data_IF_369742955502
#
_entry.id   IF_369742955502
#
_cell.length_a   1.000
_cell.length_b   1.000
_cell.length_c   1.000
_cell.angle_alpha   90.00
_cell.angle_beta   90.00
_cell.angle_gamma   90.00
#
_symmetry.space_group_name_H-M   'P 1'
#
loop_
_entity.id
_entity.type
_entity.pdbx_description
1 polymer ?
#
# COMPACT_ATOMS: atom_id res chain seq x y z
N UNK A 1 -0.14 -11.29 -12.64
CA UNK A 1 0.29 -12.44 -12.83
C UNK A 1 1.08 -12.90 -11.47
N UNK A 2 1.33 -13.48 -10.70
CA UNK A 2 2.34 -13.22 -9.00
C UNK A 2 3.68 -14.03 -9.69
N UNK A 3 4.62 -13.43 -9.28
CA UNK A 3 5.38 -13.66 -9.60
C UNK A 3 6.32 -14.74 -8.77
N UNK A 4 6.76 -16.23 -8.89
CA UNK A 4 7.19 -17.03 -8.51
C UNK A 4 8.30 -17.26 -7.66
N UNK A 5 8.78 -16.25 -8.22
CA UNK A 5 10.53 -15.96 -7.28
C UNK A 5 10.84 -14.52 -7.69
N UNK A 6 11.28 -14.17 -6.19
CA UNK A 6 11.67 -12.99 -6.25
C UNK A 6 12.95 -12.49 -7.19
N UNK A 7 13.29 -11.47 -7.40
CA UNK A 7 14.57 -10.99 -7.95
C UNK A 7 15.55 -10.72 -7.15
N UNK A 8 16.64 -10.58 -7.08
CA UNK A 8 17.92 -9.97 -6.59
C UNK A 8 17.58 -8.78 -6.32
N UNK A 9 17.51 -8.11 -4.59
CA UNK A 9 17.39 -6.61 -3.91
C UNK A 9 15.59 -6.93 -4.10
N UNK A 10 15.30 -7.80 -4.68
CA UNK A 10 13.31 -7.57 -4.21
C UNK A 10 13.11 -7.66 -2.68
N UNK A 11 13.01 -6.14 -2.31
CA UNK A 11 11.89 -6.55 -0.57
C UNK A 11 10.62 -7.23 -0.94
N UNK A 12 10.57 -8.30 -0.08
CA UNK A 12 8.94 -8.98 0.19
C UNK A 12 8.00 -8.03 -0.07
N UNK A 13 7.32 -8.01 -0.51
CA UNK A 13 5.72 -7.28 -0.41
C UNK A 13 4.32 -8.18 0.15
N UNK A 14 4.14 -7.60 1.44
CA UNK A 14 2.94 -8.11 2.27
C UNK A 14 1.59 -7.72 2.39
N UNK A 15 0.70 -8.55 1.77
CA UNK A 15 -0.89 -7.92 1.94
C UNK A 15 -1.73 -8.01 3.62
N UNK A 16 -1.94 -6.86 3.92
CA UNK A 16 -2.73 -6.83 5.33
C UNK A 16 -4.55 -6.81 4.96
N UNK A 17 -4.68 -7.71 5.56
CA UNK A 17 -6.23 -7.51 5.51
C UNK A 17 -6.88 -7.88 4.03
N UNK A 18 -7.86 -7.23 3.82
CA UNK A 18 -8.33 -7.79 2.32
C UNK A 18 -7.60 -6.90 1.57
N UNK A 19 -6.18 -6.20 1.59
CA UNK A 19 -6.18 -5.01 1.01
C UNK A 19 -5.45 -5.68 -0.50
N UNK A 20 -5.39 -7.08 -0.92
CA UNK A 20 -4.94 -7.54 -1.71
C UNK A 20 -6.32 -7.50 -3.22
N UNK A 21 -7.46 -8.40 -2.31
CA UNK A 21 -8.76 -8.22 -3.12
C UNK A 21 -9.38 -7.08 -3.17
N UNK A 22 -9.05 -6.46 -2.33
CA UNK A 22 -9.83 -4.85 -2.48
C UNK A 22 -8.70 -3.79 -4.01
N UNK A 23 -7.73 -4.28 -3.58
CA UNK A 23 -6.66 -3.97 -5.26
C UNK A 23 -7.26 -4.33 -6.32
N UNK A 24 -7.48 -5.86 -6.66
CA UNK A 24 -7.45 -6.87 -7.76
C UNK A 24 -9.15 -6.53 -7.97
N UNK A 25 -9.86 -5.87 -7.27
CA UNK A 25 -11.26 -5.33 -7.88
C UNK A 25 -10.78 -3.95 -8.48
N UNK A 26 -10.07 -3.22 -8.42
CA UNK A 26 -9.92 -2.07 -9.18
C UNK A 26 -9.89 -2.34 -10.73
N UNK A 27 -10.22 -1.55 -11.56
CA UNK A 27 -10.37 -1.57 -12.97
C UNK A 27 -8.39 -1.86 -13.43
N UNK A 28 -8.52 -2.37 -14.10
CA UNK A 28 -6.89 -3.41 -14.68
C UNK A 28 -6.06 -1.95 -15.29
N UNK A 29 -6.34 -1.02 -15.71
CA UNK A 29 -5.28 0.29 -15.52
C UNK A 29 -4.54 0.86 -14.38
N UNK A 30 -5.81 0.33 -13.08
CA UNK A 30 -5.38 1.58 -11.81
C UNK A 30 -5.03 0.19 -11.23
N UNK A 31 -4.80 -1.11 -11.43
CA UNK A 31 -4.08 -2.63 -10.56
C UNK A 31 -2.78 -1.92 -11.15
N UNK A 32 -2.57 -2.22 -12.62
CA UNK A 32 -0.88 -1.73 -13.27
C UNK A 32 -0.22 -0.78 -12.89
N UNK A 33 -0.82 0.50 -12.62
CA UNK A 33 -0.66 1.78 -11.95
C UNK A 33 0.08 1.69 -11.08
N UNK A 34 -1.23 1.28 -9.40
CA UNK A 34 -0.79 0.73 -8.50
C UNK A 34 0.66 -0.18 -8.46
N UNK A 35 0.26 -1.23 -9.12
CA UNK A 35 1.54 -2.20 -9.23
C UNK A 35 2.66 -2.16 -9.49
N UNK A 36 3.02 -1.10 -10.43
CA UNK A 36 4.19 -0.59 -10.51
C UNK A 36 4.89 0.06 -9.82
N UNK A 37 4.11 1.08 -8.84
CA UNK A 37 4.45 2.01 -7.54
C UNK A 37 4.46 1.18 -6.60
N UNK A 38 4.08 -0.04 -6.03
CA UNK A 38 4.42 -1.12 -5.37
C UNK A 38 5.86 -1.72 -5.72
N UNK A 39 6.08 -1.95 -7.18
CA UNK A 39 7.15 -2.68 -7.38
C UNK A 39 8.55 -1.93 -6.86
N UNK A 40 8.30 -0.75 -7.63
CA UNK A 40 9.27 0.10 -7.21
C UNK A 40 9.50 0.83 -5.85
N UNK A 41 8.38 0.57 -5.13
CA UNK A 41 8.55 0.59 -3.45
C UNK A 41 9.63 -0.46 -2.81
N UNK A 42 9.46 -1.78 -3.58
CA UNK A 42 10.12 -3.08 -2.86
C UNK A 42 11.66 -2.80 -3.35
N UNK A 43 11.94 -2.56 -4.37
CA UNK A 43 13.53 -2.11 -4.80
C UNK A 43 13.98 -0.63 -4.06
N UNK A 44 12.96 -0.24 -2.71
CA UNK A 44 14.08 0.89 -2.33
C UNK A 44 13.13 2.42 -3.31
N UNK A 45 13.00 2.11 -4.11
CA UNK A 45 12.44 3.72 -4.85
C UNK A 45 10.78 4.01 -4.03
N UNK A 46 11.05 5.60 -4.82
CA UNK A 46 9.47 6.15 -4.73
C UNK A 46 8.87 6.37 -5.80
N UNK A 47 7.65 6.14 -6.09
CA UNK A 47 7.03 6.28 -7.25
C UNK A 47 6.60 7.82 -7.36
N UNK A 48 6.52 8.83 -8.92
CA UNK A 48 6.05 9.88 -8.46
C UNK A 48 4.85 9.94 -8.38
N UNK A 49 3.71 9.09 -8.46
CA UNK A 49 2.47 9.13 -8.36
C UNK A 49 2.07 8.43 -6.42
N UNK A 50 3.54 8.25 -5.68
CA UNK A 50 3.39 8.01 -4.57
C UNK A 50 3.55 9.02 -3.58
N UNK A 51 2.88 9.55 -2.65
CA UNK A 51 2.46 10.54 -1.99
C UNK A 51 2.78 10.23 -0.46
N UNK A 52 3.17 10.92 0.33
CA UNK A 52 3.31 10.74 2.04
C UNK A 52 1.54 10.61 2.67
N UNK A 53 1.69 9.67 3.20
CA UNK A 53 0.20 9.46 4.39
C UNK A 53 0.12 10.59 5.20
N UNK A 54 -0.68 11.04 5.07
CA UNK A 54 -0.84 12.21 6.75
C UNK A 54 -1.47 11.22 7.76
N UNK A 55 -0.60 11.22 8.83
CA UNK A 55 -1.43 10.91 10.07
C UNK A 55 -1.00 10.05 10.82
N UNK A 56 -0.02 9.01 9.87
CA UNK A 56 0.48 7.62 10.71
C UNK A 56 1.92 8.04 11.32
N UNK A 57 2.82 9.35 10.81
CA UNK A 57 4.14 9.50 11.01
C UNK A 57 4.53 9.35 9.54
N UNK A 58 6.28 9.03 9.35
CA UNK A 58 6.99 8.98 8.61
C UNK A 58 6.83 7.58 7.76
N UNK A 59 7.12 7.43 6.49
CA UNK A 59 7.47 6.03 6.16
C UNK A 59 5.96 5.45 5.36
N UNK A 60 4.99 5.74 6.17
CA UNK A 60 3.77 5.54 4.69
C UNK A 60 3.29 6.39 4.26
N UNK A 61 2.85 5.43 2.90
CA UNK A 61 2.45 6.57 1.82
C UNK A 61 1.02 6.10 1.06
N UNK A 62 1.06 6.83 -0.18
CA UNK A 62 -0.18 6.02 -0.51
C UNK A 62 0.02 6.81 -2.36
N UNK A 63 -0.43 5.73 -2.73
CA UNK A 63 -0.47 5.62 -4.56
C UNK A 63 -1.73 6.54 -4.61
N UNK A 64 -2.18 7.52 -5.31
CA UNK A 64 -3.66 8.03 -5.69
C UNK A 64 -3.28 7.38 -7.39
N UNK A 65 -4.46 7.12 -8.06
CA UNK A 65 -4.68 6.88 -9.73
C UNK A 65 -6.32 7.03 -9.84
N UNK A 66 -6.46 7.97 -10.88
CA UNK A 66 -7.82 8.59 -11.27
C UNK A 66 -7.93 7.43 -12.72
N UNK A 67 -9.52 6.89 -12.20
CA UNK A 67 -9.44 6.54 -13.68
C UNK A 67 -11.41 6.78 -14.26
N UNK A 68 -11.54 6.68 -15.21
CA UNK A 68 -12.97 7.41 -15.63
C UNK A 68 -13.70 8.36 -14.39
N UNK A 69 -13.24 8.82 -13.55
CA UNK A 69 -14.03 9.95 -12.95
C UNK A 69 -14.06 9.58 -11.40
N UNK A 70 -13.47 8.40 -10.96
CA UNK A 70 -13.27 7.97 -9.48
C UNK A 70 -11.43 7.84 -9.62
N UNK A 71 -11.43 8.19 -8.53
CA UNK A 71 -10.16 8.30 -7.64
C UNK A 71 -9.88 6.74 -6.42
N UNK A 72 -8.84 6.09 -7.42
CA UNK A 72 -8.10 4.88 -6.40
C UNK A 72 -7.02 5.51 -5.32
N UNK A 73 -7.09 4.56 -4.46
CA UNK A 73 -5.55 4.83 -3.45
C UNK A 73 -5.52 3.24 -3.21
N UNK A 74 -3.81 3.32 -2.74
CA UNK A 74 -3.64 2.25 -2.12
C UNK A 74 -2.55 2.80 -1.29
N UNK A 75 -2.63 2.70 0.11
CA UNK A 75 -1.47 2.33 1.13
C UNK A 75 -1.06 1.74 1.63
N UNK A 76 0.60 2.00 1.43
CA UNK A 76 1.49 1.17 2.26
C UNK A 76 2.50 1.63 3.06
N UNK A 77 3.52 0.88 3.48
CA UNK A 77 4.39 1.41 4.69
C UNK A 77 5.53 0.38 4.12
N UNK A 78 6.92 1.92 4.39
CA UNK A 78 8.41 0.91 4.05
C UNK A 78 9.02 1.14 5.65
N UNK A 79 8.18 1.21 6.83
CA UNK A 79 8.98 1.72 8.05
C UNK A 79 9.48 0.23 8.14
N UNK A 80 9.39 -0.63 7.92
CA UNK A 80 9.87 -2.17 8.48
C UNK A 80 11.27 -2.50 7.71
N UNK A 81 12.21 -2.56 8.13
CA UNK A 81 13.70 -2.02 7.16
C UNK A 81 13.28 -3.96 6.47
N UNK A 82 13.50 -3.80 5.53
CA UNK A 82 13.42 -5.32 4.54
C UNK A 82 11.99 -5.79 4.36
N UNK A 83 10.71 -5.66 4.38
CA UNK A 83 9.74 -5.63 3.65
C UNK A 83 8.75 -4.52 3.56
N UNK A 84 8.13 -4.53 2.20
CA UNK A 84 6.79 -3.77 2.05
C UNK A 84 5.43 -4.43 2.68
N UNK A 85 4.95 -3.38 3.23
CA UNK A 85 3.19 -3.60 3.67
C UNK A 85 2.09 -2.65 2.74
N UNK A 86 1.65 -3.92 1.88
CA UNK A 86 0.65 -2.59 1.96
C UNK A 86 -1.09 -3.00 2.83
N UNK A 87 -1.28 -1.82 3.00
CA UNK A 87 -2.23 -1.56 4.52
C UNK A 87 -3.70 -1.71 3.83
N UNK A 88 -4.15 -0.82 2.72
CA UNK A 88 -5.10 -0.71 2.37
C UNK A 88 -5.25 -0.40 0.64
N UNK A 89 -6.59 -0.77 0.10
CA UNK A 89 -6.65 -0.41 -1.23
C UNK A 89 -8.20 -0.02 -1.04
N UNK A 90 -8.88 1.13 -1.97
CA UNK A 90 -9.74 1.85 -1.83
C UNK A 90 -9.67 2.78 -3.01
N UNK A 91 -11.53 3.10 -3.20
CA UNK A 91 -12.08 4.31 -4.00
C UNK A 91 -12.58 5.06 -3.11
N UNK A 92 -12.33 6.44 -3.49
CA UNK A 92 -12.70 7.39 -2.81
C UNK A 92 -14.38 7.47 -3.06
N UNK A 93 -14.92 7.61 -2.52
CA UNK A 93 -16.68 7.68 -2.10
C UNK A 93 -16.73 9.12 -3.11
N UNK A 94 -16.00 10.02 -2.69
CA UNK A 94 -16.39 11.48 -3.25
C UNK A 94 -14.80 11.79 -4.47
N UNK A 95 -15.17 11.98 -5.55
CA UNK A 95 -13.65 12.02 -6.32
C UNK A 95 -12.95 13.61 -5.27
N UNK A 96 -14.39 14.54 -5.46
CA UNK A 96 -14.04 16.04 -5.23
C UNK A 96 -13.76 15.93 -3.71
N UNK A 97 -13.77 15.64 -2.40
CA UNK A 97 -13.50 15.24 -1.38
C UNK A 97 -12.42 15.58 -0.98
N UNK A 98 -11.29 16.46 -0.10
CA UNK A 98 -10.21 16.29 0.09
C UNK A 98 -9.74 15.11 1.08
N UNK A 99 -10.77 15.05 1.88
CA UNK A 99 -10.43 14.15 3.29
C UNK A 99 -11.14 12.74 2.95
N UNK A 100 -9.78 11.53 3.54
CA UNK A 100 -10.13 10.09 3.56
C UNK A 100 -11.29 10.12 4.06
N UNK A 101 -12.10 8.98 4.41
CA UNK A 101 -12.96 8.88 5.15
C UNK A 101 -12.66 8.56 6.62
N UNK A 102 -13.20 8.49 7.94
CA UNK A 102 -12.42 8.41 8.83
C UNK A 102 -12.01 6.58 9.41
N UNK A 103 -12.97 6.48 8.88
CA UNK A 103 -13.08 4.67 8.44
C UNK A 103 -12.24 3.89 8.05
N UNK A 104 -11.57 4.79 6.54
CA UNK A 104 -10.48 4.61 6.24
C UNK A 104 -8.84 4.78 6.83
N UNK A 105 -8.83 5.78 7.59
CA UNK A 105 -7.59 6.03 8.32
C UNK A 105 -7.84 5.26 9.61
N UNK A 106 -8.91 5.23 10.17
CA UNK A 106 -8.52 4.04 11.42
C UNK A 106 -8.39 2.78 10.89
N UNK A 107 -8.84 2.37 10.17
CA UNK A 107 -8.29 0.78 9.38
C UNK A 107 -6.62 1.16 8.67
N UNK A 108 -6.55 1.95 8.60
CA UNK A 108 -5.19 2.04 7.95
C UNK A 108 -4.34 1.96 8.95
N UNK A 109 -4.71 2.82 10.11
CA UNK A 109 -3.82 2.60 11.90
C UNK A 109 -3.90 1.33 11.99
N UNK A 110 -4.77 0.58 11.98
CA UNK A 110 -5.04 -0.77 12.63
C UNK A 110 -4.35 -1.89 11.85
N UNK A 111 -3.94 -1.55 10.51
CA UNK A 111 -3.47 -2.37 9.91
C UNK A 111 -1.89 -2.57 9.86
N UNK A 112 -1.63 -0.89 9.74
CA UNK A 112 -0.60 -0.51 10.29
C UNK A 112 0.55 -1.13 11.48
N UNK A 113 -0.53 -1.12 12.80
CA UNK A 113 0.07 -2.05 13.71
C UNK A 113 0.00 -3.54 13.54
N UNK A 114 -0.77 -4.06 12.96
CA UNK A 114 -0.82 -5.62 12.34
C UNK A 114 0.33 -6.16 11.90
N UNK A 115 0.87 -5.17 10.48
CA UNK A 115 2.16 -4.99 9.64
C UNK A 115 3.61 -5.32 10.84
N UNK A 116 3.10 -4.07 11.79
CA UNK A 116 4.70 -3.99 12.79
C UNK A 116 4.55 -5.47 13.59
N UNK A 117 3.15 -6.04 14.03
CA UNK A 117 3.52 -7.24 14.86
C UNK A 117 3.73 -8.39 13.75
N UNK A 118 3.17 -8.49 12.67
CA UNK A 118 3.75 -9.58 11.58
C UNK A 118 5.80 -9.29 11.46
N UNK A 119 6.22 -7.82 11.27
CA UNK A 119 7.50 -8.13 10.69
C UNK A 119 7.88 -8.50 12.01
N UNK A 120 7.67 -8.30 13.33
CA UNK A 120 8.67 -8.32 14.60
C UNK A 120 8.59 -9.96 14.65
N UNK A 121 7.23 -10.37 13.97
CA UNK A 121 7.50 -12.15 14.36
C UNK A 121 8.11 -12.92 13.42
N UNK A 122 8.41 -11.96 12.22
CA UNK A 122 9.18 -13.11 10.97
C UNK A 122 10.54 -12.44 11.02
N UNK A 123 10.96 -10.93 11.73
CA UNK A 123 12.24 -10.78 12.09
C UNK A 123 13.07 -10.56 12.85
N UNK A 124 12.15 -9.95 13.86
CA UNK A 124 12.03 -9.96 15.32
C UNK A 124 13.50 -11.40 15.60
N UNK A 125 14.81 -10.85 15.89
CA UNK A 125 15.49 -11.74 16.12
C UNK A 125 14.81 -12.08 17.61
N UNK A 126 14.78 -13.61 18.01
CA UNK A 126 14.80 -14.41 19.62
C UNK A 126 16.26 -13.97 20.13
#
# INVERSE_FOLDING_TARGET
MARLKRVAGERPLFWVGSSKEDLLAFPEPVQDEIGTALSVAQFGGKHPSAKPWRGEGPGVFEVVEDHRGNTYRAVYTVRFEGAVYVLHAFQKKSPTGIRTSKRDVELIARRLNEARMDFEVRYGKV
#
